data_IF_003129176476
#
_entry.id   IF_003129176476
#
_cell.length_a   1.000
_cell.length_b   1.000
_cell.length_c   1.000
_cell.angle_alpha   90.00
_cell.angle_beta   90.00
_cell.angle_gamma   90.00
#
_symmetry.space_group_name_H-M   'P 1'
#
loop_
_entity.id
_entity.type
_entity.pdbx_description
1 polymer ?
#
# COMPACT_ATOMS: atom_id res chain seq x y z
N UNK A 1 -18.82 -17.42 6.46
CA UNK A 1 -17.10 -17.36 6.81
C UNK A 1 -16.09 -16.70 6.10
N UNK A 2 -15.64 -15.91 6.07
CA UNK A 2 -14.69 -14.58 5.61
C UNK A 2 -13.38 -15.98 5.33
N UNK A 3 -13.10 -15.86 3.89
CA UNK A 3 -11.99 -16.73 2.90
C UNK A 3 -10.78 -16.50 4.01
N UNK A 4 -10.35 -15.23 5.02
CA UNK A 4 -9.66 -14.75 5.65
C UNK A 4 -9.14 -15.57 6.97
N UNK A 5 -10.86 -15.88 7.84
CA UNK A 5 -10.63 -16.45 8.83
C UNK A 5 -10.63 -18.05 8.44
N UNK A 6 -10.40 -18.63 7.31
CA UNK A 6 -10.81 -19.68 6.95
C UNK A 6 -9.44 -19.45 6.82
N UNK A 7 -8.55 -19.18 6.18
CA UNK A 7 -6.85 -19.11 5.53
C UNK A 7 -6.06 -19.11 7.30
N UNK A 8 -6.97 -18.15 8.18
CA UNK A 8 -5.91 -18.21 9.31
C UNK A 8 -6.53 -19.37 10.18
N UNK A 9 -7.79 -19.44 10.32
CA UNK A 9 -7.72 -21.08 11.32
C UNK A 9 -7.03 -22.35 10.80
N UNK A 10 -6.78 -22.35 9.59
CA UNK A 10 -6.37 -23.44 8.81
C UNK A 10 -4.49 -23.12 9.30
N UNK A 11 -3.79 -21.79 9.34
CA UNK A 11 -2.92 -22.10 9.62
C UNK A 11 -2.61 -22.14 11.24
N UNK A 12 -3.19 -21.90 11.86
CA UNK A 12 -3.41 -21.87 13.36
C UNK A 12 -3.85 -23.56 13.36
N UNK A 13 -4.65 -24.29 12.67
CA UNK A 13 -4.84 -25.74 12.83
C UNK A 13 -3.59 -26.69 12.86
N UNK A 14 -3.18 -26.37 11.76
CA UNK A 14 -1.79 -26.60 11.14
C UNK A 14 -0.23 -26.39 11.87
N UNK A 15 -0.02 -25.45 12.74
CA UNK A 15 0.82 -25.05 13.96
C UNK A 15 0.06 -25.59 15.59
N UNK A 16 -0.79 -25.54 15.93
CA UNK A 16 -1.15 -26.78 16.93
C UNK A 16 -1.13 -27.66 16.71
N UNK A 17 -0.95 -27.98 15.54
CA UNK A 17 -0.48 -30.34 15.51
C UNK A 17 0.72 -30.22 15.33
N UNK A 18 1.46 -29.34 14.80
CA UNK A 18 2.57 -29.21 14.89
C UNK A 18 3.34 -29.13 16.35
N UNK A 19 3.04 -28.24 17.30
CA UNK A 19 3.10 -28.69 18.18
C UNK A 19 2.67 -29.50 19.39
N UNK A 20 1.34 -29.91 18.75
CA UNK A 20 1.34 -31.21 19.81
C UNK A 20 2.38 -32.78 19.26
N UNK A 21 2.80 -32.69 18.41
CA UNK A 21 3.26 -33.45 17.56
C UNK A 21 4.83 -33.57 18.41
N UNK A 22 5.03 -32.21 18.47
CA UNK A 22 6.85 -31.81 18.90
C UNK A 22 6.63 -32.42 20.19
N UNK A 23 5.67 -31.63 21.25
CA UNK A 23 5.17 -32.44 22.54
C UNK A 23 4.82 -33.91 22.79
N UNK A 24 4.35 -34.25 22.20
CA UNK A 24 4.63 -36.11 21.87
C UNK A 24 6.09 -36.02 21.71
N UNK A 25 6.49 -36.31 20.84
CA UNK A 25 8.03 -36.33 21.04
C UNK A 25 8.62 -36.13 21.92
N UNK A 26 8.98 -34.26 22.78
CA UNK A 26 9.66 -34.32 23.92
C UNK A 26 9.11 -35.60 25.46
N UNK A 27 7.81 -35.90 25.64
CA UNK A 27 7.47 -36.52 26.60
C UNK A 27 7.80 -37.75 26.31
N UNK A 28 7.63 -38.43 25.30
CA UNK A 28 8.45 -39.68 24.87
C UNK A 28 9.84 -40.18 24.97
N UNK A 29 10.27 -38.94 25.01
CA UNK A 29 12.08 -39.03 25.04
C UNK A 29 12.48 -38.89 26.29
N UNK A 30 11.46 -37.85 27.12
CA UNK A 30 12.07 -37.40 28.12
C UNK A 30 11.31 -39.23 28.99
N UNK A 31 10.23 -39.88 29.05
CA UNK A 31 10.32 -40.83 29.21
C UNK A 31 11.46 -41.92 29.43
N UNK A 32 11.57 -41.94 28.25
CA UNK A 32 12.81 -43.13 27.72
C UNK A 32 13.93 -42.55 28.66
N UNK A 33 14.18 -41.22 28.62
CA UNK A 33 15.73 -41.73 29.61
C UNK A 33 15.30 -41.41 30.64
N UNK A 34 14.72 -41.02 31.51
CA UNK A 34 14.04 -42.13 32.45
C UNK A 34 13.98 -43.68 33.53
N UNK A 35 13.40 -44.05 32.02
CA UNK A 35 13.30 -45.71 31.85
C UNK A 35 14.99 -45.83 32.16
N UNK A 36 15.68 -45.32 31.18
CA UNK A 36 17.34 -45.92 31.28
C UNK A 36 18.40 -45.46 32.71
N UNK A 37 17.86 -44.30 33.07
CA UNK A 37 18.00 -43.60 34.47
C UNK A 37 18.37 -44.48 35.58
N UNK A 38 16.54 -44.98 35.79
CA UNK A 38 16.27 -46.11 36.51
C UNK A 38 16.62 -47.57 36.65
N UNK A 39 17.03 -47.61 35.11
CA UNK A 39 17.87 -48.90 34.64
C UNK A 39 19.34 -49.10 35.51
N UNK A 40 20.03 -48.23 35.43
CA UNK A 40 21.71 -47.69 35.25
C UNK A 40 21.46 -47.77 37.10
N UNK A 41 20.24 -46.86 37.94
CA UNK A 41 20.94 -46.44 38.86
C UNK A 41 20.30 -47.79 39.76
N UNK A 42 19.43 -48.41 39.29
CA UNK A 42 19.11 -49.77 40.26
C UNK A 42 20.13 -50.50 40.19
N UNK A 43 20.90 -51.11 38.72
CA UNK A 43 22.06 -51.96 38.70
C UNK A 43 23.63 -51.75 39.70
N UNK A 44 23.43 -49.91 40.04
CA UNK A 44 24.90 -49.40 40.20
C UNK A 44 24.88 -49.36 42.18
N UNK A 45 23.12 -49.18 42.80
CA UNK A 45 22.78 -49.46 43.92
C UNK A 45 21.47 -49.97 44.34
N UNK A 46 22.10 -51.63 44.26
CA UNK A 46 20.40 -52.15 44.46
C UNK A 46 19.99 -52.00 45.86
N UNK A 47 21.07 -51.86 46.64
CA UNK A 47 20.14 -51.40 48.77
C UNK A 47 19.56 -49.94 48.55
N UNK A 48 20.30 -49.04 47.63
CA UNK A 48 19.29 -47.60 47.57
C UNK A 48 17.81 -47.58 47.15
N UNK A 49 17.41 -48.45 46.53
CA UNK A 49 16.33 -48.87 46.34
C UNK A 49 15.02 -49.30 47.06
N UNK A 50 15.41 -50.04 47.72
CA UNK A 50 14.83 -50.45 48.97
C UNK A 50 14.06 -49.06 50.12
N UNK A 51 15.44 -48.17 50.19
CA UNK A 51 14.90 -47.03 51.37
C UNK A 51 13.93 -45.80 50.69
N UNK A 52 14.07 -45.43 49.81
CA UNK A 52 13.47 -44.47 48.94
C UNK A 52 12.53 -45.02 48.20
N UNK A 53 11.17 -44.33 47.86
CA UNK A 53 10.33 -44.40 47.30
C UNK A 53 10.44 -44.02 45.54
N UNK A 54 11.51 -44.51 44.99
CA UNK A 54 12.39 -43.68 43.66
C UNK A 54 11.35 -43.27 42.71
N UNK A 55 10.13 -44.33 42.44
CA UNK A 55 8.78 -44.28 41.28
C UNK A 55 7.95 -43.05 41.55
N UNK A 56 7.99 -42.60 42.79
CA UNK A 56 6.99 -41.87 43.32
C UNK A 56 8.04 -40.23 43.11
N UNK A 57 9.00 -40.07 42.99
CA UNK A 57 10.44 -39.16 42.94
C UNK A 57 10.30 -38.39 41.40
N UNK A 58 10.77 -39.65 40.60
CA UNK A 58 10.38 -39.85 39.04
C UNK A 58 8.94 -39.68 38.17
N UNK A 59 7.82 -39.49 39.34
CA UNK A 59 6.71 -39.34 38.63
C UNK A 59 6.70 -37.46 38.76
N UNK A 60 7.00 -37.25 39.93
CA UNK A 60 6.98 -35.84 40.51
C UNK A 60 7.65 -35.01 39.58
N UNK A 61 8.85 -35.08 38.94
CA UNK A 61 9.32 -34.14 38.13
C UNK A 61 8.80 -34.58 36.92
N UNK A 62 8.49 -36.25 36.74
CA UNK A 62 7.61 -35.95 34.84
C UNK A 62 6.82 -35.61 34.91
N UNK A 63 6.24 -35.22 36.12
CA UNK A 63 4.90 -33.96 36.43
C UNK A 63 5.09 -33.01 36.44
N UNK A 64 6.05 -32.14 37.11
CA UNK A 64 6.14 -30.99 36.88
C UNK A 64 7.12 -30.68 35.42
N UNK A 65 7.80 -31.09 35.16
CA UNK A 65 8.34 -30.79 34.04
C UNK A 65 7.57 -30.50 32.30
N UNK A 66 6.18 -31.72 32.53
CA UNK A 66 5.00 -31.62 31.53
C UNK A 66 4.00 -30.31 31.63
N UNK A 67 4.22 -30.27 33.03
CA UNK A 67 3.08 -28.85 33.17
C UNK A 67 4.20 -27.44 33.23
N UNK A 68 4.92 -27.55 33.35
CA UNK A 68 6.44 -26.55 32.54
C UNK A 68 6.36 -26.09 31.07
N UNK A 69 6.50 -27.20 30.40
CA UNK A 69 6.40 -27.63 28.74
C UNK A 69 5.03 -26.74 28.38
N UNK A 70 3.61 -27.55 28.94
CA UNK A 70 2.19 -27.29 28.57
C UNK A 70 2.12 -25.85 28.74
N UNK A 71 2.30 -25.18 30.13
CA UNK A 71 2.93 -23.66 30.03
C UNK A 71 3.68 -23.10 29.21
N UNK A 72 4.90 -22.98 28.59
CA UNK A 72 5.68 -22.74 27.96
C UNK A 72 5.09 -22.91 26.19
N UNK A 73 4.09 -23.64 25.73
CA UNK A 73 3.43 -23.88 24.30
C UNK A 73 2.77 -22.93 24.65
N UNK A 74 1.40 -23.40 25.54
CA UNK A 74 -0.02 -22.16 25.73
C UNK A 74 0.81 -20.53 25.37
N UNK A 75 1.93 -20.17 26.24
CA UNK A 75 2.40 -18.65 25.81
C UNK A 75 2.88 -18.59 24.36
N UNK A 76 3.20 -19.37 23.71
CA UNK A 76 3.89 -19.25 22.38
C UNK A 76 2.81 -19.66 21.46
N UNK A 77 1.81 -20.39 21.27
CA UNK A 77 0.38 -20.57 20.73
C UNK A 77 0.15 -18.85 20.71
N UNK A 78 0.20 -18.52 21.94
CA UNK A 78 -1.18 -17.09 22.17
C UNK A 78 -0.30 -16.03 21.05
N UNK A 79 1.07 -15.78 21.10
CA UNK A 79 1.85 -15.42 21.07
C UNK A 79 2.39 -15.36 19.08
N UNK A 80 2.27 -16.03 18.66
CA UNK A 80 2.54 -16.53 17.46
C UNK A 80 1.00 -16.65 16.45
N UNK A 81 0.10 -16.84 17.51
CA UNK A 81 -1.07 -16.38 16.73
C UNK A 81 -1.96 -15.29 16.92
N UNK A 82 -0.94 -13.83 17.88
CA UNK A 82 -1.29 -12.67 17.64
C UNK A 82 -0.37 -11.80 16.09
N UNK A 83 1.00 -12.38 16.19
CA UNK A 83 1.92 -12.10 15.26
C UNK A 83 1.44 -12.26 13.78
N UNK A 84 1.01 -13.58 13.39
CA UNK A 84 0.02 -14.13 12.33
C UNK A 84 -0.98 -13.44 12.01
N UNK A 85 -1.83 -13.11 13.09
CA UNK A 85 -3.06 -12.23 12.51
C UNK A 85 -2.70 -11.02 12.53
N UNK A 86 -1.67 -10.09 13.21
CA UNK A 86 -1.37 -9.01 12.92
C UNK A 86 -0.98 -9.05 11.42
N UNK A 87 -0.05 -9.51 11.22
CA UNK A 87 0.87 -9.77 9.83
C UNK A 87 -0.21 -10.06 8.89
N UNK A 88 -1.52 -11.06 8.63
CA UNK A 88 -1.96 -11.17 7.79
C UNK A 88 -3.75 -10.32 7.77
N UNK A 89 -3.81 -9.33 8.94
CA UNK A 89 -4.90 -8.47 8.70
C UNK A 89 -3.80 -7.09 8.21
N UNK A 90 -2.89 -6.98 8.22
CA UNK A 90 -2.05 -5.89 7.71
C UNK A 90 -1.76 -5.99 6.12
N UNK A 91 -1.61 -7.05 5.74
CA UNK A 91 -1.32 -7.89 4.35
C UNK A 91 -2.65 -7.41 3.42
N UNK A 92 -3.93 -7.85 4.33
CA UNK A 92 -5.45 -8.22 3.83
C UNK A 92 -5.76 -6.75 3.78
N UNK A 93 -5.24 -5.82 4.17
CA UNK A 93 -5.71 -4.17 4.45
C UNK A 93 -5.02 -3.32 3.25
N UNK A 94 -3.72 -4.01 3.12
CA UNK A 94 -2.86 -3.62 1.63
C UNK A 94 -4.00 -3.97 0.43
N UNK A 95 -3.86 -5.21 0.10
CA UNK A 95 -4.73 -5.70 -0.99
C UNK A 95 -5.71 -5.29 -1.19
N UNK A 96 -6.40 -4.97 0.20
CA UNK A 96 -7.70 -4.48 -0.55
C UNK A 96 -8.21 -2.89 -0.97
N UNK A 97 -7.31 -2.54 -0.35
CA UNK A 97 -7.07 -1.00 -0.66
C UNK A 97 -6.24 -0.84 -2.34
N UNK A 98 -5.48 -1.73 -2.63
CA UNK A 98 -5.09 -1.84 -3.67
C UNK A 98 -5.67 -2.11 -5.18
N UNK A 99 -6.86 -3.37 -4.69
CA UNK A 99 -7.65 -3.53 -5.22
C UNK A 99 -9.06 -2.71 -5.64
N UNK A 100 -9.47 -1.53 -4.57
CA UNK A 100 -9.96 -0.48 -4.73
C UNK A 100 -9.49 0.51 -5.55
N UNK A 101 -8.44 0.40 -5.39
CA UNK A 101 -7.60 1.42 -6.21
C UNK A 101 -8.08 1.47 -7.85
N UNK A 102 -7.51 0.15 -7.98
CA UNK A 102 -7.78 -0.46 -9.38
C UNK A 102 -9.27 -0.38 -9.85
N UNK A 103 -9.90 -0.34 -9.02
CA UNK A 103 -11.26 -0.49 -9.38
C UNK A 103 -11.95 0.65 -9.85
N UNK A 104 -11.30 1.55 -9.35
CA UNK A 104 -11.50 3.26 -9.25
C UNK A 104 -11.08 3.30 -10.40
N UNK A 105 -9.44 3.52 -11.02
CA UNK A 105 -9.15 3.29 -12.13
C UNK A 105 -9.65 3.29 -13.55
N UNK A 106 -10.02 1.50 -13.18
CA UNK A 106 -10.96 1.04 -14.19
C UNK A 106 -12.15 1.56 -14.62
N UNK A 107 -13.51 2.23 -13.66
CA UNK A 107 -14.26 2.48 -13.18
C UNK A 107 -13.82 4.54 -14.39
N UNK A 108 -13.01 5.38 -13.56
CA UNK A 108 -12.44 6.07 -14.22
C UNK A 108 -12.44 6.38 -15.56
N UNK A 109 -11.31 5.33 -16.31
CA UNK A 109 -11.25 5.01 -17.39
C UNK A 109 -11.93 4.66 -18.45
N UNK A 110 -13.56 3.58 -18.01
CA UNK A 110 -14.12 3.23 -18.75
C UNK A 110 -15.20 4.62 -18.65
N UNK A 111 -15.78 5.50 -17.84
CA UNK A 111 -16.18 6.43 -17.85
C UNK A 111 -16.05 7.83 -18.98
N UNK A 112 -14.47 7.74 -19.09
CA UNK A 112 -13.93 8.67 -19.84
C UNK A 112 -13.87 8.05 -21.43
N UNK A 113 -13.73 6.96 -21.84
CA UNK A 113 -13.66 5.88 -22.85
C UNK A 113 -15.14 6.16 -23.62
N UNK A 114 -16.13 6.27 -22.78
CA UNK A 114 -17.86 6.28 -22.81
C UNK A 114 -18.06 7.77 -23.33
N UNK A 115 -17.43 9.08 -22.45
CA UNK A 115 -17.78 10.53 -22.72
C UNK A 115 -16.91 9.93 -23.87
N UNK A 116 -15.98 10.01 -24.50
CA UNK A 116 -15.06 10.58 -25.61
C UNK A 116 -15.65 9.48 -27.05
N UNK A 117 -15.88 8.48 -26.47
CA UNK A 117 -16.49 7.84 -27.60
C UNK A 117 -18.13 8.64 -28.02
N UNK A 118 -19.17 8.50 -27.31
CA UNK A 118 -19.93 9.29 -27.19
C UNK A 118 -19.89 10.68 -28.07
N UNK A 119 -19.02 11.58 -28.09
CA UNK A 119 -18.28 12.99 -28.46
C UNK A 119 -18.17 12.87 -30.12
N UNK A 120 -17.50 11.76 -29.97
CA UNK A 120 -16.88 10.77 -31.35
C UNK A 120 -18.21 10.77 -32.33
N UNK A 121 -18.82 10.08 -31.71
CA UNK A 121 -20.48 9.36 -32.70
C UNK A 121 -21.09 10.84 -33.39
N UNK A 122 -21.41 11.52 -31.57
CA UNK A 122 -22.35 12.63 -31.83
C UNK A 122 -21.60 13.76 -33.15
N UNK A 123 -20.47 13.97 -33.41
CA UNK A 123 -19.57 14.45 -34.45
C UNK A 123 -19.59 13.82 -35.65
N UNK A 124 -19.30 12.62 -35.63
CA UNK A 124 -19.56 11.47 -37.19
C UNK A 124 -21.18 11.71 -37.56
N UNK A 125 -22.11 11.98 -36.62
CA UNK A 125 -23.37 12.06 -37.34
C UNK A 125 -23.57 13.76 -38.28
N UNK A 126 -23.07 14.84 -37.50
CA UNK A 126 -22.63 15.71 -37.78
C UNK A 126 -22.24 15.58 -39.43
N UNK A 127 -21.15 14.77 -39.02
CA UNK A 127 -20.39 15.10 -40.66
C UNK A 127 -21.14 13.90 -41.66
N UNK A 128 -21.80 13.41 -41.35
CA UNK A 128 -22.98 12.93 -42.23
C UNK A 128 -24.12 13.62 -42.80
N UNK A 129 -24.48 14.56 -42.20
CA UNK A 129 -25.61 15.34 -42.35
C UNK A 129 -24.92 17.06 -43.28
N UNK A 130 -23.63 17.16 -43.07
CA UNK A 130 -23.01 18.42 -43.39
C UNK A 130 -21.44 17.78 -43.85
N UNK A 131 -21.04 18.86 -45.60
CA UNK A 131 -19.53 18.14 -45.26
C UNK A 131 -18.56 19.17 -44.66
N UNK A 132 -18.92 19.28 -43.36
CA UNK A 132 -17.65 20.77 -43.02
C UNK A 132 -16.89 20.59 -41.85
N UNK A 133 -15.86 21.47 -42.37
CA UNK A 133 -14.51 21.45 -41.16
C UNK A 133 -14.75 21.40 -39.42
N UNK A 134 -15.82 22.31 -39.39
CA UNK A 134 -15.99 22.01 -37.43
C UNK A 134 -16.31 20.75 -36.90
N UNK A 135 -16.39 19.90 -37.44
CA UNK A 135 -16.68 18.48 -36.63
C UNK A 135 -15.81 17.51 -36.85
N UNK A 136 -15.00 17.67 -38.24
CA UNK A 136 -13.33 17.15 -38.36
C UNK A 136 -12.67 17.67 -37.04
N UNK A 137 -12.11 19.38 -37.30
CA UNK A 137 -11.73 19.67 -35.45
C UNK A 137 -12.20 19.35 -34.41
N UNK A 138 -13.34 18.91 -34.06
CA UNK A 138 -13.49 18.39 -32.81
C UNK A 138 -13.23 17.05 -32.49
N UNK A 139 -13.76 15.90 -33.71
CA UNK A 139 -12.84 14.69 -33.54
C UNK A 139 -11.67 14.95 -32.82
N UNK A 140 -10.80 15.69 -33.99
CA UNK A 140 -9.50 15.85 -33.84
C UNK A 140 -8.82 15.84 -32.47
N UNK A 141 -9.63 16.89 -31.68
CA UNK A 141 -9.31 17.05 -30.29
C UNK A 141 -9.77 16.07 -29.49
N UNK A 142 -10.43 15.32 -29.22
CA UNK A 142 -11.49 13.97 -28.67
C UNK A 142 -10.02 13.08 -29.02
N UNK A 143 -10.28 12.99 -29.80
CA UNK A 143 -8.89 11.82 -30.27
C UNK A 143 -7.82 12.31 -29.63
N UNK A 144 -7.16 14.02 -29.62
CA UNK A 144 -6.15 13.91 -28.77
C UNK A 144 -6.05 13.88 -27.52
N UNK A 145 -7.53 14.54 -26.63
CA UNK A 145 -7.85 14.13 -25.19
C UNK A 145 -6.89 12.83 -24.71
N UNK A 146 -8.12 11.63 -25.70
CA UNK A 146 -8.60 10.51 -25.38
C UNK A 146 -6.69 9.51 -25.59
N UNK A 147 -6.51 10.09 -26.53
CA UNK A 147 -4.61 9.75 -26.91
C UNK A 147 -3.70 9.99 -25.57
N UNK A 148 -4.01 11.59 -25.29
CA UNK A 148 -3.55 11.55 -23.21
C UNK A 148 -3.46 11.38 -22.68
N UNK A 149 -4.65 10.98 -22.26
CA UNK A 149 -5.37 10.57 -21.16
C UNK A 149 -4.85 8.31 -21.12
N UNK A 150 -5.00 8.20 -22.21
CA UNK A 150 -3.96 6.56 -22.65
C UNK A 150 -2.88 6.55 -22.18
N UNK A 151 -1.98 7.74 -22.30
CA UNK A 151 -0.52 8.14 -22.60
C UNK A 151 -0.23 8.26 -20.83
N UNK A 152 -0.97 9.05 -20.58
CA UNK A 152 -1.16 9.21 -18.72
C UNK A 152 -1.53 7.56 -17.52
N UNK A 153 -2.24 6.81 -17.99
CA UNK A 153 -2.38 5.90 -17.64
C UNK A 153 -1.36 4.75 -17.70
N UNK A 154 -1.23 4.55 -18.68
CA UNK A 154 0.18 3.74 -19.34
C UNK A 154 1.22 4.33 -18.36
N UNK A 155 1.69 5.45 -18.25
CA UNK A 155 2.51 6.21 -17.26
C UNK A 155 2.64 5.62 -16.05
N UNK A 156 1.78 6.06 -15.52
CA UNK A 156 0.96 5.67 -14.31
C UNK A 156 1.29 4.20 -14.02
N UNK A 157 0.21 3.46 -14.82
CA UNK A 157 0.61 1.85 -14.49
C UNK A 157 2.29 0.82 -14.70
N UNK A 158 2.80 1.67 -15.47
CA UNK A 158 4.33 1.16 -15.33
C UNK A 158 4.62 1.66 -14.19
N UNK A 159 4.56 2.65 -13.77
CA UNK A 159 4.58 3.26 -12.37
C UNK A 159 4.56 2.64 -10.88
N UNK A 160 3.10 2.09 -11.12
CA UNK A 160 2.79 1.24 -9.76
C UNK A 160 3.71 -0.11 -9.69
N UNK A 161 4.38 0.08 -8.52
CA UNK A 161 5.14 -1.36 -7.92
C UNK A 161 4.06 -2.04 -8.26
N UNK A 162 3.85 -3.32 -8.94
CA UNK A 162 2.94 -4.52 -8.42
C UNK A 162 3.96 -5.43 -7.33
N UNK A 163 5.45 -5.25 -7.14
CA UNK A 163 5.74 -6.10 -6.04
C UNK A 163 6.54 -5.32 -5.20
N UNK A 164 6.31 -4.92 -4.02
CA UNK A 164 7.40 -4.96 -2.58
C UNK A 164 7.10 -3.46 -2.77
N UNK A 165 5.78 -2.89 -2.20
CA UNK A 165 5.92 -1.61 -1.74
C UNK A 165 6.53 -1.32 -0.35
N UNK A 166 7.82 -0.96 -0.69
CA UNK A 166 8.97 -0.77 0.26
C UNK A 166 8.35 0.98 0.95
N UNK A 167 7.81 0.96 1.85
CA UNK A 167 7.82 2.40 2.67
C UNK A 167 9.17 2.59 3.17
N UNK A 168 9.46 4.26 3.14
CA UNK A 168 10.56 4.42 4.15
C UNK A 168 10.41 5.97 3.71
N UNK A 169 11.55 6.53 4.75
CA UNK A 169 11.36 8.00 5.32
C UNK A 169 12.15 8.78 4.12
N UNK A 170 11.03 9.36 3.41
CA UNK A 170 10.74 9.98 1.95
C UNK A 170 11.30 11.74 2.77
N UNK A 171 12.49 12.42 2.34
CA UNK A 171 12.15 14.01 2.07
C UNK A 171 11.66 14.45 0.83
N UNK A 172 10.55 15.13 1.14
CA UNK A 172 9.86 15.56 0.13
C UNK A 172 10.58 16.81 -0.99
N UNK A 173 11.39 17.91 -0.29
CA UNK A 173 11.98 18.28 -0.85
C UNK A 173 13.00 17.82 -1.89
N UNK A 174 14.03 16.73 -2.22
CA UNK A 174 14.75 15.76 -2.93
C UNK A 174 13.79 15.27 -3.92
N UNK A 175 12.25 14.48 -3.66
CA UNK A 175 11.34 14.47 -4.66
C UNK A 175 11.40 15.58 -5.42
N UNK A 176 10.64 16.47 -4.92
CA UNK A 176 10.48 17.83 -5.65
C UNK A 176 11.10 18.53 -6.75
N UNK A 177 12.60 18.88 -6.06
CA UNK A 177 13.94 19.02 -6.74
C UNK A 177 14.39 18.09 -7.82
N UNK A 178 14.30 16.57 -8.11
CA UNK A 178 14.25 15.87 -9.02
C UNK A 178 13.39 15.72 -9.75
N UNK A 179 11.96 16.20 -9.93
CA UNK A 179 10.90 16.33 -10.72
C UNK A 179 10.65 17.42 -11.41
N UNK A 180 11.08 18.57 -10.44
CA UNK A 180 11.16 20.36 -11.01
C UNK A 180 12.58 19.85 -12.04
N UNK A 181 13.47 19.36 -12.15
CA UNK A 181 14.30 19.39 -13.14
C UNK A 181 13.90 19.10 -14.53
N UNK A 182 12.70 18.02 -14.22
CA UNK A 182 11.82 17.26 -15.84
C UNK A 182 11.38 18.52 -16.39
N UNK A 183 10.72 19.67 -15.86
CA UNK A 183 10.13 20.50 -16.50
C UNK A 183 10.63 21.73 -16.76
N UNK A 184 10.22 22.03 -18.03
CA UNK A 184 10.96 23.34 -18.69
C UNK A 184 10.58 25.20 -17.31
N UNK A 185 11.38 25.21 -16.84
CA UNK A 185 11.30 26.38 -15.94
C UNK A 185 11.38 27.76 -16.96
N UNK A 186 12.08 27.52 -18.08
CA UNK A 186 12.37 29.55 -18.96
C UNK A 186 11.17 29.93 -19.03
N UNK A 187 10.15 29.41 -19.06
CA UNK A 187 8.67 30.04 -19.50
C UNK A 187 7.82 30.71 -18.80
N UNK A 188 7.73 29.61 -17.35
CA UNK A 188 6.97 30.29 -16.27
C UNK A 188 8.14 30.84 -14.57
N UNK A 189 7.91 31.39 -14.12
CA UNK A 189 8.38 31.90 -13.13
C UNK A 189 7.76 30.75 -12.10
N UNK A 190 8.81 29.54 -11.47
CA UNK A 190 8.42 28.97 -10.27
C UNK A 190 9.22 29.89 -8.84
N UNK A 191 8.23 29.92 -8.27
CA UNK A 191 8.81 29.77 -6.69
C UNK A 191 9.10 29.29 -5.89
N UNK A 192 9.66 28.31 -5.32
CA UNK A 192 10.06 27.26 -4.46
C UNK A 192 10.24 27.70 -2.88
N UNK A 193 9.78 27.34 -1.89
CA UNK A 193 9.70 27.59 -0.74
C UNK A 193 9.85 26.51 0.20
N UNK A 194 11.13 26.06 1.04
CA UNK A 194 11.01 24.75 1.33
C UNK A 194 11.19 24.80 2.96
N UNK A 195 10.31 24.04 3.60
CA UNK A 195 10.84 23.57 4.85
C UNK A 195 10.67 21.95 5.15
N UNK A 196 11.93 21.63 5.99
CA UNK A 196 12.08 20.10 6.24
C UNK A 196 10.65 19.44 6.61
N UNK A 197 10.27 18.40 5.75
CA UNK A 197 9.65 17.81 5.70
C UNK A 197 9.69 16.61 5.02
N UNK A 198 9.32 15.31 6.18
CA UNK A 198 10.02 14.25 5.94
C UNK A 198 8.00 13.27 5.98
N UNK A 199 7.95 12.11 5.01
CA UNK A 199 6.88 11.41 5.46
C UNK A 199 7.29 9.55 5.15
N UNK A 200 6.65 9.02 5.80
CA UNK A 200 6.98 7.70 5.65
C UNK A 200 5.83 7.05 4.84
N UNK A 201 6.38 6.43 3.68
CA UNK A 201 5.80 6.38 2.23
C UNK A 201 6.07 6.19 1.45
N UNK A 202 5.52 5.17 0.06
CA UNK A 202 6.32 4.50 -0.52
C UNK A 202 7.02 5.85 -1.58
N UNK A 203 8.06 5.74 -2.12
CA UNK A 203 8.79 6.55 -2.78
C UNK A 203 7.90 7.10 -4.27
N UNK A 204 7.71 5.92 -4.89
CA UNK A 204 7.30 5.95 -6.55
C UNK A 204 5.51 6.60 -6.27
N UNK A 205 5.09 6.56 -5.12
CA UNK A 205 3.68 6.57 -5.35
C UNK A 205 3.56 8.37 -4.92
N UNK A 206 4.92 8.97 -4.20
CA UNK A 206 4.97 10.54 -4.11
C UNK A 206 5.26 11.01 -4.96
N UNK A 207 6.79 10.08 -5.75
CA UNK A 207 7.08 10.96 -7.49
C UNK A 207 5.63 10.73 -8.19
N UNK A 208 4.92 9.77 -8.43
CA UNK A 208 3.95 9.80 -9.01
C UNK A 208 2.73 11.02 -8.84
N UNK A 209 2.14 11.01 -7.50
CA UNK A 209 1.29 12.34 -6.48
C UNK A 209 2.13 13.86 -7.37
N UNK A 210 2.97 14.00 -7.21
CA UNK A 210 3.69 15.21 -6.96
C UNK A 210 4.33 15.11 -9.16
N UNK A 211 4.69 14.50 -9.53
CA UNK A 211 4.58 14.84 -11.09
C UNK A 211 3.18 14.71 -11.68
N UNK A 212 2.08 14.48 -11.32
CA UNK A 212 0.97 14.94 -11.57
C UNK A 212 0.04 16.23 -11.49
N UNK A 213 0.51 16.64 -10.07
CA UNK A 213 0.27 17.65 -9.65
C UNK A 213 1.11 19.44 -10.10
N UNK A 214 2.23 19.19 -10.75
CA UNK A 214 3.35 19.78 -11.14
C UNK A 214 2.87 19.70 -12.92
N UNK A 215 2.90 18.75 -13.60
CA UNK A 215 2.68 18.62 -15.04
C UNK A 215 1.33 19.44 -14.80
N UNK A 216 0.21 19.31 -14.24
CA UNK A 216 -0.88 20.08 -14.32
C UNK A 216 -0.25 21.79 -14.03
N UNK A 217 -0.01 21.87 -12.91
CA UNK A 217 -0.04 23.07 -12.42
C UNK A 217 0.92 23.62 -13.80
N UNK A 218 2.39 23.23 -14.40
CA UNK A 218 2.83 23.41 -15.20
C UNK A 218 1.70 23.54 -16.96
N UNK A 219 1.18 22.52 -16.80
CA UNK A 219 0.08 23.08 -18.19
C UNK A 219 -0.88 23.79 -18.09
N UNK A 220 -1.58 24.00 -17.09
CA UNK A 220 -2.32 25.52 -16.62
C UNK A 220 -2.41 26.38 -16.21
N UNK A 221 -1.50 26.69 -15.73
CA UNK A 221 -0.57 28.06 -15.55
C UNK A 221 -0.25 28.86 -16.86
N UNK A 222 -0.86 30.07 -16.57
CA UNK A 222 -0.37 31.35 -17.82
C UNK A 222 1.14 32.02 -17.23
N UNK A 223 1.53 32.40 -16.06
CA UNK A 223 2.76 32.65 -15.86
C UNK A 223 3.58 32.10 -14.69
N UNK A 224 3.19 31.40 -13.42
CA UNK A 224 3.74 31.26 -12.53
C UNK A 224 3.27 30.01 -11.47
N UNK A 225 3.96 29.35 -11.31
CA UNK A 225 3.90 27.98 -10.50
C UNK A 225 4.27 28.32 -8.69
N UNK A 226 3.80 28.28 -7.97
CA UNK A 226 4.08 28.51 -6.69
C UNK A 226 4.31 27.60 -5.83
N UNK A 227 5.00 26.37 -5.52
CA UNK A 227 5.10 25.66 -4.31
C UNK A 227 5.78 26.09 -2.90
N UNK A 228 4.98 25.54 -2.22
CA UNK A 228 5.29 25.65 -0.31
C UNK A 228 5.50 24.60 0.17
N UNK A 229 6.55 23.94 0.64
CA UNK A 229 6.68 22.90 1.45
C UNK A 229 6.48 23.76 2.63
N UNK A 230 5.80 23.25 3.74
CA UNK A 230 5.74 23.48 5.24
C UNK A 230 6.02 22.60 5.70
N UNK A 231 5.62 22.10 7.58
CA UNK A 231 6.29 21.37 8.41
C UNK A 231 5.76 19.84 8.38
N UNK A 232 4.14 20.48 8.04
CA UNK A 232 2.82 18.87 7.69
C UNK A 232 2.36 19.71 6.71
N UNK A 233 2.53 20.17 5.37
CA UNK A 233 1.60 20.25 4.23
C UNK A 233 2.29 20.81 3.39
N UNK A 234 1.91 20.15 1.88
CA UNK A 234 2.63 21.09 0.46
C UNK A 234 1.42 21.61 -0.07
N UNK A 235 1.82 22.83 -0.52
CA UNK A 235 0.60 23.21 -1.27
C UNK A 235 1.78 23.87 -2.55
N UNK A 236 0.72 23.65 -3.65
CA UNK A 236 1.07 24.10 -4.85
C UNK A 236 -0.16 25.31 -5.74
N UNK A 237 -0.04 26.18 -6.31
CA UNK A 237 -0.86 26.78 -6.50
C UNK A 237 -0.14 27.47 -7.87
N UNK A 238 -1.14 27.30 -8.74
CA UNK A 238 -0.65 28.05 -9.88
C UNK A 238 -1.53 29.19 -10.79
N UNK A 239 -1.56 29.87 -11.04
CA UNK A 239 -2.94 31.13 -12.01
C UNK A 239 -3.16 30.06 -12.64
N UNK A 240 -4.59 30.53 -13.29
CA UNK A 240 -5.39 30.03 -14.88
C UNK A 240 -4.94 30.63 -15.70
N UNK A 241 -4.26 30.16 -16.98
CA UNK A 241 -4.51 29.97 -18.50
C UNK A 241 -6.12 29.83 -18.95
N UNK A 242 -7.03 30.84 -19.49
CA UNK A 242 -8.10 30.72 -19.83
C UNK A 242 -8.51 30.05 -21.43
N UNK A 243 -6.52 30.15 -21.65
CA UNK A 243 -6.87 29.95 -23.69
C UNK A 243 -6.47 28.31 -23.36
N UNK A 244 -6.32 27.78 -22.16
CA UNK A 244 -5.90 26.55 -22.29
C UNK A 244 -7.34 25.89 -21.62
N UNK A 245 -7.69 24.74 -23.01
CA UNK A 245 -8.72 24.08 -22.13
C UNK A 245 -8.92 22.69 -21.03
N UNK A 246 -9.77 22.72 -20.50
CA UNK A 246 -9.46 21.97 -19.32
C UNK A 246 -9.01 20.75 -19.97
N UNK A 247 -8.74 19.79 -19.16
CA UNK A 247 -7.58 18.21 -18.76
C UNK A 247 -8.67 17.32 -18.88
N UNK A 248 -8.89 16.06 -18.96
CA UNK A 248 -9.46 14.99 -18.35
C UNK A 248 -9.76 14.71 -17.06
N UNK A 249 -9.17 15.54 -16.31
CA UNK A 249 -8.96 15.05 -14.48
C UNK A 249 -8.28 13.77 -14.07
N UNK A 250 -8.10 13.10 -15.22
CA UNK A 250 -8.09 12.12 -14.59
C UNK A 250 -6.48 12.29 -13.73
N UNK A 251 -5.53 12.82 -13.95
CA UNK A 251 -4.08 12.96 -13.30
C UNK A 251 -4.83 13.11 -11.43
N UNK A 252 -5.71 14.24 -11.64
CA UNK A 252 -6.28 14.77 -10.26
C UNK A 252 -6.97 13.80 -9.34
N UNK A 253 -7.71 13.08 -10.11
CA UNK A 253 -8.52 11.38 -9.87
C UNK A 253 -7.31 10.33 -9.32
N UNK A 254 -5.85 10.24 -9.87
CA UNK A 254 -4.86 9.22 -9.23
C UNK A 254 -4.44 10.05 -8.46
N UNK A 255 -4.05 11.12 -8.20
CA UNK A 255 -3.84 11.77 -6.82
C UNK A 255 -4.52 11.90 -5.72
N UNK A 256 -5.65 12.14 -5.95
CA UNK A 256 -6.83 11.81 -4.87
C UNK A 256 -6.43 10.02 -4.18
N UNK A 257 -6.40 9.38 -5.33
CA UNK A 257 -6.30 7.76 -4.84
C UNK A 257 -4.86 7.39 -3.92
N UNK A 258 -3.55 8.08 -4.79
CA UNK A 258 -2.09 7.62 -4.09
C UNK A 258 -2.47 8.39 -2.62
N UNK A 259 -2.90 9.62 -3.09
CA UNK A 259 -3.03 9.89 -1.53
C UNK A 259 -3.52 9.63 -0.17
N UNK A 260 -4.73 8.97 -0.51
CA UNK A 260 -5.58 8.07 0.35
C UNK A 260 -4.73 6.96 1.11
N UNK A 261 -4.13 6.23 -0.40
CA UNK A 261 -3.37 4.99 -0.17
C UNK A 261 -2.26 5.17 1.11
N UNK A 262 -1.47 6.73 1.00
CA UNK A 262 -0.30 6.86 1.93
C UNK A 262 -0.62 7.51 3.18
N UNK A 263 -2.11 7.97 3.32
CA UNK A 263 -2.45 8.72 4.70
C UNK A 263 -2.67 10.09 4.46
N UNK A 264 -2.44 10.77 2.82
CA UNK A 264 -2.25 11.97 3.00
C UNK A 264 -3.81 12.60 2.84
N UNK A 265 -4.04 13.24 3.27
CA UNK A 265 -5.44 14.08 3.24
C UNK A 265 -5.02 15.25 1.20
N UNK A 266 -6.16 14.80 0.45
CA UNK A 266 -5.90 16.01 -0.28
C UNK A 266 -7.12 16.84 -0.30
N UNK A 267 -6.87 18.28 -0.60
CA UNK A 267 -8.08 19.30 -1.05
C UNK A 267 -7.42 20.27 -2.06
N UNK A 268 -8.12 20.40 -2.66
CA UNK A 268 -8.58 21.47 -4.25
C UNK A 268 -9.22 22.44 -4.22
N UNK A 269 -8.81 23.81 -4.47
CA UNK A 269 -9.49 24.93 -4.23
C UNK A 269 -8.97 25.57 -5.73
N UNK A 270 -10.34 25.84 -6.19
CA UNK A 270 -10.10 26.56 -7.50
C UNK A 270 -11.12 27.98 -7.24
N UNK A 271 -10.51 28.81 -7.84
CA UNK A 271 -10.66 29.94 -7.72
C UNK A 271 -10.73 30.62 -9.69
N UNK A 272 -11.34 31.65 -9.91
CA UNK A 272 -10.94 32.40 -11.16
C UNK A 272 -9.97 32.49 -11.45
N UNK A 273 -8.74 33.24 -10.58
CA UNK A 273 -7.61 33.14 -11.04
C UNK A 273 -6.70 32.46 -11.06
N UNK A 274 -6.91 31.67 -10.01
CA UNK A 274 -5.81 30.37 -9.18
C UNK A 274 -6.69 29.12 -8.82
N UNK A 275 -5.48 28.69 -9.54
CA UNK A 275 -6.10 26.61 -9.04
C UNK A 275 -4.76 26.43 -7.93
N UNK A 276 -5.17 25.75 -6.59
CA UNK A 276 -4.23 25.59 -5.40
C UNK A 276 -4.86 24.21 -5.18
N UNK A 277 -3.68 23.34 -4.76
CA UNK A 277 -3.65 22.05 -4.35
C UNK A 277 -3.22 21.96 -3.05
N UNK A 278 -3.69 21.44 -1.46
CA UNK A 278 -2.97 21.50 -0.50
C UNK A 278 -2.68 19.66 -0.32
N UNK A 279 -1.79 18.97 0.34
CA UNK A 279 -1.53 18.02 0.29
C UNK A 279 -0.58 17.98 1.64
N UNK A 280 -1.64 17.35 2.80
CA UNK A 280 -1.89 17.32 4.33
C UNK A 280 -1.15 16.21 4.76
N UNK A 281 -0.11 16.25 5.43
CA UNK A 281 0.84 14.85 5.99
C UNK A 281 0.47 14.53 6.89
N UNK A 282 0.00 14.92 8.01
CA UNK A 282 -0.31 15.31 9.65
C UNK A 282 -1.22 13.75 9.73
#
# INVERSE_FOLDING_TARGET
>A
MKFELKVFLLVMLVFVVTLSVINFINLYVINELLMKYQEIYSKAYPDFMYRFNHDEILDDIKSNYSRVILIWEGILVVLTSFILYFTIDNYLRKERRYKSFLQILILAVSHKFGNSLSSIITNLEILKEKEESPAIKRIEKVVNILSQDIRTLSTTFRQLPFEDRKEEFINIEDVLNNLLKQFDSERKKVFLSVKPLKKYANKKDLEIIFYNLLENAFKYSKSFVHIKVLKKCVVIRNDINKEVEGGSGLGILIVENLCSLNGIKFRKKVSDKHFTVILDFS
#
